data_IF_950908156087
#
_entry.id   IF_950908156087
#
_cell.length_a   1.000
_cell.length_b   1.000
_cell.length_c   1.000
_cell.angle_alpha   90.00
_cell.angle_beta   90.00
_cell.angle_gamma   90.00
#
_symmetry.space_group_name_H-M   'P 1'
#
loop_
_entity.id
_entity.type
_entity.pdbx_description
1 polymer ?
#
# COMPACT_ATOMS: atom_id res chain seq x y z
N UNK A 1 2.34 -5.76 2.29
CA UNK A 1 0.64 -4.99 2.02
C UNK A 1 1.48 -4.64 0.31
N UNK A 2 0.88 -4.67 -0.35
CA UNK A 2 0.79 -4.25 -2.00
C UNK A 2 -0.04 -2.61 -2.15
N UNK A 3 -0.08 -1.59 -2.27
CA UNK A 3 -0.50 -0.51 -3.15
C UNK A 3 0.49 -0.30 -4.23
N UNK A 4 -0.92 -0.31 -5.21
CA UNK A 4 -0.20 0.38 -6.61
C UNK A 4 0.84 -0.90 -7.61
N UNK A 5 1.19 -1.92 -7.32
CA UNK A 5 1.93 -2.68 -7.69
C UNK A 5 3.34 -2.28 -6.82
N UNK A 6 3.58 -1.83 -5.42
CA UNK A 6 4.43 -1.20 -4.41
C UNK A 6 4.11 -2.17 -3.81
N UNK A 7 5.25 -2.65 -2.98
CA UNK A 7 5.37 -3.66 -1.59
C UNK A 7 5.97 -3.02 -0.45
N UNK A 8 5.16 -2.99 0.81
CA UNK A 8 5.44 -2.24 1.84
C UNK A 8 5.24 -3.09 3.25
N UNK A 9 6.43 -2.80 3.62
CA UNK A 9 6.19 -3.55 4.99
C UNK A 9 5.85 -2.60 6.47
N UNK A 10 4.56 -2.84 6.26
CA UNK A 10 4.29 -1.97 7.59
C UNK A 10 4.26 -2.64 9.09
N UNK A 11 4.87 -3.45 9.33
CA UNK A 11 4.86 -4.23 10.17
C UNK A 11 5.25 -3.03 11.89
N UNK A 12 5.86 -2.10 11.49
CA UNK A 12 6.38 -1.00 12.86
C UNK A 12 5.36 0.12 12.91
N UNK A 13 4.48 -0.19 12.05
CA UNK A 13 3.62 1.48 11.63
C UNK A 13 2.61 0.54 12.15
N UNK A 14 2.35 -0.69 12.57
CA UNK A 14 0.75 -1.32 12.82
C UNK A 14 0.12 -0.56 13.76
N UNK A 15 0.77 -0.18 15.05
CA UNK A 15 0.29 0.55 15.98
C UNK A 15 0.05 2.20 16.07
N UNK A 16 1.17 2.87 15.05
CA UNK A 16 0.59 4.19 14.75
C UNK A 16 -0.26 4.54 13.84
N UNK A 17 -1.10 3.56 12.81
CA UNK A 17 -1.86 4.10 12.09
C UNK A 17 -3.64 4.57 12.65
N UNK A 18 -4.21 5.74 12.12
CA UNK A 18 -4.94 6.31 12.69
C UNK A 18 -6.35 6.04 12.51
N UNK A 19 -6.44 4.17 12.12
CA UNK A 19 -7.77 3.60 12.02
C UNK A 19 -7.38 2.24 12.62
N UNK A 20 -6.53 2.26 13.04
CA UNK A 20 -6.11 0.97 14.21
C UNK A 20 -5.69 -0.17 13.41
N UNK A 21 -4.76 -1.07 13.95
CA UNK A 21 -3.97 -2.44 13.34
C UNK A 21 -4.86 -3.69 13.34
N UNK A 22 -6.15 -3.49 13.66
CA UNK A 22 -7.12 -4.30 13.13
C UNK A 22 -7.51 -4.33 11.37
N UNK A 23 -7.35 -3.33 11.10
CA UNK A 23 -8.08 -3.00 9.65
C UNK A 23 -6.71 -2.88 8.97
N UNK A 24 -5.20 -2.69 9.04
CA UNK A 24 -4.32 -3.19 8.72
C UNK A 24 -4.35 -4.90 8.23
N UNK A 25 -4.42 -5.62 9.55
CA UNK A 25 -4.31 -6.98 9.99
C UNK A 25 -5.23 -7.78 8.97
N UNK A 26 -6.22 -6.98 8.40
CA UNK A 26 -7.07 -7.61 7.39
C UNK A 26 -6.90 -7.58 6.07
N UNK A 27 -5.79 -6.73 5.58
CA UNK A 27 -5.46 -6.49 4.38
C UNK A 27 -3.93 -6.56 4.70
N UNK A 28 -3.54 -7.24 5.37
CA UNK A 28 -1.56 -7.87 5.80
C UNK A 28 -1.37 -8.99 4.61
N UNK A 29 -0.43 -8.81 3.78
CA UNK A 29 0.02 -9.73 2.65
C UNK A 29 -1.13 -9.66 0.78
N UNK A 30 -2.20 -8.63 1.30
CA UNK A 30 -2.80 -8.62 -0.25
C UNK A 30 -2.66 -7.25 -0.56
N UNK A 31 -3.40 -7.10 -1.79
CA UNK A 31 -3.42 -6.18 -2.39
C UNK A 31 -4.47 -4.79 -1.96
N UNK A 32 -4.34 -3.72 -1.33
CA UNK A 32 -4.88 -3.03 -0.66
C UNK A 32 -5.15 -1.53 -1.45
N UNK A 33 -4.80 -1.38 -2.67
CA UNK A 33 -4.83 -0.31 -3.62
C UNK A 33 -6.11 0.33 -3.43
N UNK A 34 -6.98 -0.06 -3.65
CA UNK A 34 -8.58 0.09 -3.45
C UNK A 34 -8.93 0.55 -2.13
N UNK A 35 -9.02 -0.12 -1.21
CA UNK A 35 -9.19 -0.06 0.05
C UNK A 35 -8.27 1.69 0.71
N UNK A 36 -6.95 1.70 0.52
CA UNK A 36 -5.85 2.88 0.31
C UNK A 36 -6.75 4.07 -0.33
N UNK A 37 -7.14 3.94 -1.37
CA UNK A 37 -7.75 4.82 -2.32
C UNK A 37 -8.77 5.28 -2.47
N UNK A 38 -9.92 4.54 -1.82
CA UNK A 38 -11.43 4.94 -1.36
C UNK A 38 -11.40 5.80 -0.05
N UNK A 39 -10.30 5.99 0.60
CA UNK A 39 -10.19 6.57 2.00
C UNK A 39 -9.44 7.94 1.58
N UNK A 40 -9.61 8.78 2.89
CA UNK A 40 -9.44 10.00 2.40
C UNK A 40 -7.90 10.32 2.99
N UNK A 41 -6.78 9.79 2.62
CA UNK A 41 -5.73 9.76 3.24
C UNK A 41 -4.75 11.09 2.63
N UNK A 42 -4.45 11.53 3.89
CA UNK A 42 -3.88 12.98 3.23
C UNK A 42 -2.27 12.67 2.79
N UNK A 43 -1.82 13.77 2.20
CA UNK A 43 -0.50 13.69 1.68
C UNK A 43 0.61 12.92 2.40
N UNK A 44 0.46 13.45 3.61
CA UNK A 44 1.14 13.07 4.71
C UNK A 44 1.24 11.71 4.61
N UNK A 45 0.13 11.27 4.69
CA UNK A 45 -0.02 9.37 4.39
C UNK A 45 0.84 9.41 3.33
N UNK A 46 0.64 9.24 2.55
CA UNK A 46 1.65 8.97 0.95
C UNK A 46 3.13 9.34 1.19
N UNK A 47 3.59 10.31 1.91
CA UNK A 47 4.93 10.67 2.22
C UNK A 47 5.36 10.11 3.51
N UNK A 48 4.44 9.31 4.72
CA UNK A 48 4.80 8.11 5.74
C UNK A 48 4.91 6.96 4.70
N UNK A 49 3.93 6.54 4.29
CA UNK A 49 4.05 4.77 3.07
C UNK A 49 5.19 4.73 2.47
N UNK A 50 5.94 5.70 1.72
CA UNK A 50 6.91 5.48 1.10
C UNK A 50 8.15 5.50 1.63
N UNK A 51 7.93 5.33 2.85
CA UNK A 51 9.43 5.20 3.92
C UNK A 51 9.20 3.26 4.24
N UNK A 52 8.43 2.66 3.95
CA UNK A 52 8.00 1.18 4.02
C UNK A 52 8.34 0.69 2.85
N UNK A 53 8.24 1.68 1.62
CA UNK A 53 8.78 1.05 0.46
C UNK A 53 9.92 -0.28 0.80
N UNK A 54 9.62 -1.50 0.17
CA UNK A 54 10.64 -2.64 0.79
C UNK A 54 10.79 -3.26 -0.88
N UNK A 55 10.20 -3.00 -2.42
CA UNK A 55 10.10 -3.20 -3.24
C UNK A 55 8.93 -2.88 -4.13
N UNK A 56 8.53 -3.77 -5.67
CA UNK A 56 7.51 -3.38 -6.25
C UNK A 56 7.37 -4.96 -6.91
N UNK A 57 6.28 -5.51 -7.18
CA UNK A 57 5.57 -6.65 -7.68
C UNK A 57 6.13 -6.76 -8.63
N UNK A 58 6.96 -8.17 -8.99
CA UNK A 58 7.22 -8.76 -10.26
C UNK A 58 6.28 -8.10 -11.54
N UNK A 59 6.62 -7.86 -12.89
CA UNK A 59 6.00 -7.18 -13.83
C UNK A 59 4.75 -8.48 -14.06
N UNK A 60 5.01 -9.40 -14.17
CA UNK A 60 3.62 -10.79 -14.37
C UNK A 60 2.96 -10.21 -13.54
N UNK A 61 2.60 -9.57 -11.76
CA UNK A 61 1.67 -9.74 -11.09
C UNK A 61 1.27 -8.17 -11.15
N UNK A 62 1.61 -7.33 -12.07
CA UNK A 62 1.36 -5.93 -11.84
C UNK A 62 0.06 -5.87 -12.23
N UNK A 63 -0.60 -4.94 -11.85
CA UNK A 63 -2.18 -4.08 -12.28
C UNK A 63 -2.08 -2.55 -12.42
N UNK A 64 -0.76 -1.99 -12.22
CA UNK A 64 -1.05 -0.47 -12.46
C UNK A 64 0.28 0.02 -12.94
N UNK A 65 1.18 -0.86 -13.73
CA UNK A 65 2.36 -0.31 -13.91
C UNK A 65 2.00 -0.16 -15.60
N UNK A 66 2.24 0.98 -15.80
CA UNK A 66 2.13 2.04 -17.21
C UNK A 66 2.10 1.01 -18.76
N UNK A 67 2.25 0.01 -18.82
CA UNK A 67 2.02 -0.95 -19.85
C UNK A 67 1.04 -0.78 -20.82
N UNK A 68 -0.07 -0.13 -20.37
CA UNK A 68 -1.38 0.49 -21.16
C UNK A 68 -0.81 1.89 -21.82
N UNK A 69 -0.18 2.88 -21.41
CA UNK A 69 0.68 3.65 -22.23
C UNK A 69 0.83 3.27 -23.80
N UNK A 70 -0.53 2.93 -24.64
CA UNK A 70 -0.64 3.26 -26.22
C UNK A 70 -1.80 3.64 -26.53
#
# INVERSE_FOLDING_TARGET
MVIRDRVYDLTDFMREHPAGSDIMLEYAGTDATMVFSDKPHSLDAWIILEKYLIGELVPEERMFDDNYSS
#
